data_IF_195218844563
#
_entry.id   IF_195218844563
#
_cell.length_a   1.000
_cell.length_b   1.000
_cell.length_c   1.000
_cell.angle_alpha   90.00
_cell.angle_beta   90.00
_cell.angle_gamma   90.00
#
_symmetry.space_group_name_H-M   'P 1'
#
loop_
_entity.id
_entity.type
_entity.pdbx_description
1 polymer ?
#
# COMPACT_ATOMS: atom_id res chain seq x y z
N UNK A 1 -24.27 21.25 11.18
CA UNK A 1 -23.41 21.14 12.43
C UNK A 1 -22.72 19.77 11.66
N UNK A 2 -20.96 20.53 11.92
CA UNK A 2 -19.82 19.28 11.00
C UNK A 2 -19.56 18.47 12.32
N UNK A 3 -19.92 17.53 11.63
CA UNK A 3 -19.02 16.53 12.67
C UNK A 3 -17.38 16.16 12.08
N UNK A 4 -16.88 16.74 13.09
CA UNK A 4 -15.23 17.27 13.44
C UNK A 4 -14.61 15.75 14.06
N UNK A 5 -14.07 15.01 12.63
CA UNK A 5 -13.29 13.44 12.65
C UNK A 5 -12.36 13.97 13.02
N UNK A 6 -11.91 13.59 14.59
CA UNK A 6 -10.86 13.51 15.58
C UNK A 6 -9.50 12.42 15.28
N UNK A 7 -8.54 12.67 15.72
CA UNK A 7 -7.33 12.13 15.26
C UNK A 7 -7.45 10.67 16.44
N UNK A 8 -7.76 9.40 16.20
CA UNK A 8 -7.97 8.58 17.13
C UNK A 8 -6.46 8.10 17.86
N UNK A 9 -5.33 8.60 17.41
CA UNK A 9 -4.43 8.36 18.24
C UNK A 9 -3.83 9.36 18.96
N UNK A 10 -4.16 10.83 18.89
CA UNK A 10 -4.05 11.74 19.26
C UNK A 10 -4.78 12.79 20.03
N UNK A 11 -6.08 12.58 20.08
CA UNK A 11 -7.36 12.60 20.35
C UNK A 11 -8.46 14.51 20.23
N UNK A 12 -7.22 15.06 18.96
CA UNK A 12 -7.29 16.24 18.56
C UNK A 12 -8.20 16.43 17.34
N UNK A 13 -9.03 17.76 16.90
CA UNK A 13 -9.82 17.79 16.39
C UNK A 13 -8.60 17.38 14.70
N UNK A 14 -9.18 17.45 13.45
CA UNK A 14 -8.66 17.61 12.46
C UNK A 14 -9.80 18.40 11.44
N UNK A 15 -8.29 19.51 10.77
CA UNK A 15 -8.83 20.00 9.86
C UNK A 15 -9.38 19.23 8.79
N UNK A 16 -10.42 19.86 7.86
CA UNK A 16 -11.20 19.53 6.60
C UNK A 16 -10.17 18.83 5.49
N UNK A 17 -9.48 18.77 6.28
CA UNK A 17 -8.63 17.50 5.10
C UNK A 17 -7.23 16.82 5.47
N UNK A 18 -7.18 17.03 6.58
CA UNK A 18 -5.53 15.76 6.88
C UNK A 18 -5.44 15.82 8.68
N UNK A 19 -4.54 15.37 9.44
CA UNK A 19 -3.88 15.55 10.41
C UNK A 19 -2.77 16.70 10.34
N UNK A 20 -2.63 17.42 11.28
CA UNK A 20 -1.99 18.46 11.08
C UNK A 20 -0.33 18.52 10.59
N UNK A 21 0.42 18.99 9.77
CA UNK A 21 1.69 19.00 10.29
C UNK A 21 2.62 18.50 11.79
N UNK A 22 2.28 18.55 12.69
CA UNK A 22 2.65 18.85 14.22
C UNK A 22 2.08 17.21 14.58
N UNK A 23 1.34 16.65 13.91
CA UNK A 23 0.73 15.40 14.39
C UNK A 23 1.21 14.29 13.20
N UNK A 24 1.48 14.95 12.21
CA UNK A 24 2.67 13.80 11.42
C UNK A 24 4.49 13.54 12.43
N UNK A 25 4.57 14.70 12.31
CA UNK A 25 5.71 14.61 12.96
C UNK A 25 6.01 13.99 14.14
N UNK A 26 5.00 13.44 14.80
CA UNK A 26 4.46 12.98 16.48
C UNK A 26 4.52 11.26 16.20
N UNK A 27 3.93 10.93 14.96
CA UNK A 27 3.58 9.76 14.60
C UNK A 27 4.12 9.01 13.47
N UNK A 28 5.52 9.50 13.12
CA UNK A 28 6.02 8.95 12.28
C UNK A 28 6.41 7.72 11.47
N UNK A 29 5.70 6.59 12.10
CA UNK A 29 5.74 5.63 11.74
C UNK A 29 4.23 5.15 11.78
N UNK A 30 3.29 5.50 12.54
CA UNK A 30 1.76 5.12 12.64
C UNK A 30 0.98 6.31 11.75
N UNK A 31 0.80 6.33 10.67
CA UNK A 31 -0.27 7.28 10.05
C UNK A 31 -1.52 7.24 11.14
N UNK A 32 -1.83 8.40 11.17
CA UNK A 32 -3.30 9.11 11.61
C UNK A 32 -4.16 8.67 10.96
N UNK A 33 -4.24 7.94 10.02
CA UNK A 33 -5.04 7.30 8.95
C UNK A 33 -5.39 5.94 9.90
N UNK A 34 -6.53 5.70 10.91
CA UNK A 34 -6.39 4.49 11.30
C UNK A 34 -6.43 3.59 9.66
N UNK A 35 -5.90 2.42 9.46
CA UNK A 35 -6.07 1.54 8.46
C UNK A 35 -7.45 1.55 7.82
N UNK A 36 -7.59 1.39 7.02
CA UNK A 36 -9.27 1.35 6.79
C UNK A 36 -9.30 -0.05 6.60
N UNK A 37 -10.59 -0.81 7.26
CA UNK A 37 -10.81 -2.30 7.09
C UNK A 37 -10.83 -2.27 5.21
N UNK A 38 -9.65 -3.39 4.59
CA UNK A 38 -9.45 -3.78 3.69
C UNK A 38 -10.53 -4.87 3.95
N UNK A 39 -11.73 -5.06 3.38
CA UNK A 39 -12.79 -5.57 2.55
C UNK A 39 -12.20 -6.71 1.56
N UNK A 40 -12.14 -7.67 1.46
CA UNK A 40 -10.81 -8.35 0.39
C UNK A 40 -12.24 -9.40 0.02
N UNK A 41 -12.84 -9.86 -1.26
CA UNK A 41 -13.75 -10.39 -1.44
C UNK A 41 -12.88 -11.94 -1.39
N UNK A 42 -11.86 -11.98 -1.96
CA UNK A 42 -11.73 -13.46 -2.24
C UNK A 42 -9.93 -13.82 -1.55
N UNK A 43 -9.66 -14.55 -0.74
CA UNK A 43 -8.51 -14.69 0.07
C UNK A 43 -7.13 -14.84 -1.03
N UNK A 44 -7.36 -15.05 -2.05
CA UNK A 44 -6.07 -14.82 -3.16
C UNK A 44 -5.82 -13.28 -3.06
N UNK A 45 -6.28 -12.49 -3.07
CA UNK A 45 -6.04 -11.17 -3.41
C UNK A 45 -5.06 -10.26 -2.09
N UNK A 46 -4.75 -11.39 -1.24
CA UNK A 46 -4.30 -11.27 0.19
C UNK A 46 -3.22 -11.70 0.00
N UNK A 47 -2.28 -10.69 0.05
CA UNK A 47 -0.81 -11.30 -0.18
C UNK A 47 0.09 -11.55 1.46
N UNK A 48 0.34 -12.53 1.76
CA UNK A 48 1.34 -13.36 3.05
C UNK A 48 2.54 -12.50 3.39
N UNK A 49 2.98 -11.64 4.73
CA UNK A 49 3.71 -11.05 4.76
C UNK A 49 5.24 -11.43 4.44
N UNK A 50 5.78 -12.24 4.58
CA UNK A 50 6.33 -13.23 4.28
C UNK A 50 7.36 -12.81 2.31
N UNK A 51 5.36 -12.52 1.85
CA UNK A 51 6.10 -12.12 0.52
C UNK A 51 6.07 -10.85 -0.09
N UNK A 52 5.60 -9.77 1.04
CA UNK A 52 6.05 -8.19 1.24
C UNK A 52 7.52 -8.77 1.58
N UNK A 53 7.47 -8.86 2.40
CA UNK A 53 9.07 -8.50 3.30
C UNK A 53 10.39 -9.86 2.11
N UNK A 54 9.67 -9.92 1.23
CA UNK A 54 10.88 -10.57 0.31
C UNK A 54 11.79 -8.86 -0.10
N UNK A 55 13.26 -9.57 0.28
CA UNK A 55 14.21 -8.29 0.11
C UNK A 55 13.86 -7.38 -1.11
N UNK A 56 13.53 -8.27 -2.40
CA UNK A 56 13.58 -7.61 -3.54
C UNK A 56 12.54 -6.55 -4.08
N UNK A 57 10.77 -6.70 -3.52
CA UNK A 57 10.32 -6.37 -3.50
C UNK A 57 10.44 -4.87 -2.36
N UNK A 58 10.88 -4.69 -0.92
CA UNK A 58 11.64 -3.51 -0.42
C UNK A 58 12.30 -3.31 -0.90
N UNK A 59 13.04 -3.61 -2.07
CA UNK A 59 14.22 -3.36 -2.37
C UNK A 59 13.90 -1.98 -3.67
N UNK A 60 12.55 -2.29 -4.06
CA UNK A 60 11.81 -1.54 -5.43
C UNK A 60 11.15 -0.79 -4.54
N UNK A 61 10.30 -0.55 -3.53
CA UNK A 61 9.77 0.35 -2.45
C UNK A 61 10.73 1.46 -1.99
N UNK A 62 12.06 1.43 -1.76
CA UNK A 62 12.86 2.19 -2.04
C UNK A 62 13.06 3.53 -2.77
N UNK A 63 12.49 3.15 -4.49
CA UNK A 63 12.33 3.99 -4.96
C UNK A 63 11.43 5.66 -4.92
N UNK A 64 11.90 6.49 -5.13
CA UNK A 64 11.28 7.60 -4.80
C UNK A 64 9.96 8.30 -5.64
N UNK A 65 10.26 7.95 -7.10
CA UNK A 65 9.14 7.96 -8.27
C UNK A 65 8.10 6.81 -8.07
N UNK A 66 8.62 6.09 -7.48
CA UNK A 66 7.64 4.64 -7.59
C UNK A 66 6.69 5.11 -6.32
N UNK A 67 7.30 5.27 -5.30
CA UNK A 67 6.86 5.78 -3.76
C UNK A 67 5.73 7.05 -4.17
N UNK A 68 6.41 8.04 -4.79
CA UNK A 68 5.28 9.13 -5.53
C UNK A 68 3.98 8.73 -5.92
N UNK A 69 4.07 7.84 -6.95
CA UNK A 69 3.35 7.11 -8.06
C UNK A 69 2.04 6.50 -6.91
N UNK A 70 2.83 5.57 -5.95
CA UNK A 70 1.72 4.70 -4.64
C UNK A 70 0.77 5.58 -4.24
N UNK A 71 1.83 6.65 -3.44
CA UNK A 71 1.00 7.27 -2.81
C UNK A 71 0.12 8.70 -3.54
N UNK A 72 0.08 8.76 -4.71
CA UNK A 72 -0.46 9.27 -5.65
C UNK A 72 -2.45 9.10 -6.12
N UNK A 73 -1.68 7.20 -5.95
CA UNK A 73 -2.77 6.76 -6.13
C UNK A 73 -3.65 6.23 -4.90
N UNK A 74 -3.31 6.26 -4.09
CA UNK A 74 -4.01 5.91 -2.31
C UNK A 74 -4.61 7.03 -1.80
N UNK A 75 -3.91 8.64 -2.33
CA UNK A 75 -4.75 9.47 -1.89
C UNK A 75 -5.97 9.53 -3.00
N UNK A 76 -5.48 9.33 -4.21
CA UNK A 76 -6.70 9.93 -4.99
C UNK A 76 -8.08 9.49 -5.45
N UNK A 77 -9.23 10.50 -5.12
CA UNK A 77 -10.46 10.32 -4.77
C UNK A 77 -11.03 9.69 -6.29
N UNK A 78 -10.04 9.59 -7.41
CA UNK A 78 -10.72 8.17 -8.23
C UNK A 78 -9.06 7.36 -8.75
N UNK A 79 -8.91 6.59 -7.82
CA UNK A 79 -8.12 5.79 -7.80
C UNK A 79 -7.63 4.96 -9.42
N UNK A 80 -8.77 4.71 -9.97
CA UNK A 80 -9.05 3.50 -10.59
C UNK A 80 -7.86 4.78 -12.50
N UNK A 81 -8.27 5.91 -12.50
CA UNK A 81 -8.32 6.78 -13.13
C UNK A 81 -6.67 6.75 -12.98
N UNK A 82 -6.06 6.92 -11.46
CA UNK A 82 -4.44 7.44 -11.66
C UNK A 82 -3.52 6.03 -11.60
N UNK A 83 -4.48 4.46 -11.38
CA UNK A 83 -3.71 3.63 -11.75
C UNK A 83 -3.62 3.53 -12.86
N UNK A 84 -4.36 3.77 -14.31
CA UNK A 84 -4.28 3.59 -15.49
C UNK A 84 -3.16 4.31 -16.40
N UNK A 85 -3.22 5.55 -15.44
CA UNK A 85 -2.16 6.70 -15.89
C UNK A 85 -0.64 6.00 -15.57
N UNK A 86 -0.63 4.99 -14.07
CA UNK A 86 0.47 4.53 -13.62
C UNK A 86 0.89 2.73 -14.05
N UNK A 87 0.08 2.73 -14.65
CA UNK A 87 0.43 1.77 -15.83
C UNK A 87 1.51 2.06 -17.16
N UNK A 88 1.55 3.17 -17.52
CA UNK A 88 1.90 3.67 -18.49
C UNK A 88 3.54 3.99 -17.91
N UNK A 89 3.82 3.81 -16.97
CA UNK A 89 5.04 4.15 -16.24
C UNK A 89 5.93 2.56 -16.14
N UNK A 90 7.20 3.55 -17.35
CA UNK A 90 7.96 2.31 -16.64
C UNK A 90 8.61 1.85 -15.69
N UNK A 91 8.77 2.56 -14.33
CA UNK A 91 8.99 2.37 -12.64
C UNK A 91 8.37 1.70 -12.19
N UNK A 92 6.67 1.69 -12.57
CA UNK A 92 5.75 1.30 -12.07
C UNK A 92 4.94 -0.40 -12.37
N UNK A 93 5.40 -0.71 -13.99
CA UNK A 93 5.33 -1.65 -14.49
C UNK A 93 6.64 -2.31 -13.99
N UNK A 94 7.87 -2.36 -14.11
CA UNK A 94 9.08 -2.59 -13.27
C UNK A 94 8.47 -3.66 -12.36
N UNK A 95 7.82 -2.44 -10.80
CA UNK A 95 7.51 -2.69 -9.52
C UNK A 95 6.14 -4.00 -9.51
N UNK A 96 4.98 -3.83 -10.66
CA UNK A 96 4.05 -4.88 -10.99
C UNK A 96 4.77 -6.03 -11.15
N UNK A 97 5.13 -6.24 -12.70
CA UNK A 97 6.40 -7.09 -12.84
C UNK A 97 7.09 -8.23 -11.65
N UNK A 98 7.82 -7.51 -10.75
CA UNK A 98 8.32 -8.22 -9.80
C UNK A 98 7.37 -8.37 -8.40
N UNK A 99 6.57 -7.86 -8.61
CA UNK A 99 5.24 -8.24 -7.55
C UNK A 99 4.64 -9.75 -8.51
N UNK A 100 4.51 -9.82 -9.74
CA UNK A 100 3.88 -10.62 -10.51
C UNK A 100 4.67 -12.00 -10.33
N UNK A 101 6.11 -11.82 -10.82
CA UNK A 101 7.48 -12.88 -10.48
C UNK A 101 7.34 -13.29 -9.24
N UNK A 102 7.51 -12.78 -7.86
CA UNK A 102 7.32 -13.51 -6.40
C UNK A 102 6.30 -13.82 -6.35
N UNK A 103 5.00 -13.44 -6.12
CA UNK A 103 3.72 -14.22 -6.31
C UNK A 103 3.94 -15.54 -7.22
N UNK A 104 4.37 -15.52 -8.23
CA UNK A 104 4.59 -16.98 -9.08
C UNK A 104 5.36 -18.27 -8.65
N UNK A 105 6.38 -17.25 -8.21
CA UNK A 105 7.60 -18.25 -7.06
C UNK A 105 7.22 -18.69 -5.95
N UNK A 106 6.20 -17.92 -5.34
CA UNK A 106 6.05 -18.75 -4.23
C UNK A 106 4.63 -19.85 -4.38
N UNK A 107 4.13 -19.76 -5.62
CA UNK A 107 3.08 -21.00 -5.89
C UNK A 107 3.89 -21.90 -6.68
N UNK A 108 4.74 -21.90 -7.00
CA UNK A 108 5.15 -23.06 -7.48
C UNK A 108 6.17 -23.99 -6.58
N UNK A 109 6.82 -23.19 -5.58
CA UNK A 109 7.50 -24.22 -4.23
C UNK A 109 6.23 -24.85 -3.80
N UNK A 110 4.91 -24.49 -3.72
CA UNK A 110 4.08 -25.50 -2.60
C UNK A 110 3.80 -26.47 -3.02
N UNK A 111 4.03 -26.89 -4.74
CA UNK A 111 3.37 -27.82 -5.33
C UNK A 111 4.84 -28.96 -5.96
N UNK A 112 6.18 -28.90 -5.37
CA UNK A 112 6.83 -29.73 -5.12
C UNK A 112 6.79 -30.77 -3.93
N UNK A 113 5.61 -30.57 -2.93
CA UNK A 113 5.80 -31.52 -1.77
C UNK A 113 5.03 -32.82 -1.63
N UNK A 114 4.39 -32.43 -2.56
CA UNK A 114 3.23 -33.99 -2.67
C UNK A 114 2.83 -34.89 -3.29
N UNK A 115 4.82 -35.37 -3.81
CA UNK A 115 4.58 -36.23 -4.69
C UNK A 115 6.30 -37.32 -4.39
N UNK A 116 6.11 -37.76 -2.62
CA UNK A 116 6.93 -38.76 -2.54
C UNK A 116 6.66 -39.97 -1.66
#
# INVERSE_FOLDING_TARGET
MGHGVVCQICNKARSKYNCSVPCFKKHKENPCALPRPLVVEEPREVLQRPQLEAIEIHSSLKDEKLQKLILSIDCSSDAEKELEKAVGVDVFQIFTDKILSTIETSSTSANLGANA
#
